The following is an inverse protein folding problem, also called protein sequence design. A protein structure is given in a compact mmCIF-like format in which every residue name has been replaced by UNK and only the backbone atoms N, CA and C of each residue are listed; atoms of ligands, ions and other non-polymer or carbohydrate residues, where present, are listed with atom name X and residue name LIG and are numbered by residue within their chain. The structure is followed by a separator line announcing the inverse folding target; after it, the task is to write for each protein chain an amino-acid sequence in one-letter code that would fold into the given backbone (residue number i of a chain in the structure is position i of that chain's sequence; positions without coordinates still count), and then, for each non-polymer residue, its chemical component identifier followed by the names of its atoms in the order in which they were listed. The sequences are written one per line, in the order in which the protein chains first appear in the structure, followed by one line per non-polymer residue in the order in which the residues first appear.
data_IF_497742300311
#
_entry.id   IF_497742300311
#
_cell.length_a   1.000
_cell.length_b   1.000
_cell.length_c   1.000
_cell.angle_alpha   90.00
_cell.angle_beta   90.00
_cell.angle_gamma   90.00
#
_symmetry.space_group_name_H-M   'P 1'
#
loop_
_entity.id
_entity.type
_entity.pdbx_description
1 polymer ?
#
# COMPACT_ATOMS: atom_id res chain seq x y z
N UNK A 1 -63.21 31.71 21.24
CA UNK A 1 -62.75 33.16 21.30
C UNK A 1 -60.97 32.77 22.21
N UNK A 2 -60.38 32.31 21.59
CA UNK A 2 -59.19 32.43 21.80
C UNK A 2 -58.34 32.48 20.42
N UNK A 3 -57.63 34.02 20.62
CA UNK A 3 -56.75 34.80 19.75
C UNK A 3 -55.33 34.29 19.71
N UNK A 4 -55.04 34.05 18.01
CA UNK A 4 -53.84 33.80 17.61
C UNK A 4 -52.64 35.01 18.22
N UNK A 5 -52.01 34.41 19.10
CA UNK A 5 -50.56 34.76 20.29
C UNK A 5 -49.83 35.30 18.90
N UNK A 6 -49.66 36.56 18.64
CA UNK A 6 -48.91 37.35 17.97
C UNK A 6 -47.46 37.18 18.65
N UNK A 7 -46.53 36.23 19.55
CA UNK A 7 -45.49 36.13 20.02
C UNK A 7 -44.41 36.97 19.03
N UNK A 8 -44.59 38.33 18.81
CA UNK A 8 -43.44 39.07 18.46
C UNK A 8 -42.75 39.83 19.33
N UNK A 9 -41.60 39.41 20.23
CA UNK A 9 -40.54 40.01 20.75
C UNK A 9 -39.88 40.98 20.20
N UNK A 10 -39.36 41.79 20.94
CA UNK A 10 -38.35 42.61 20.04
C UNK A 10 -36.76 41.79 20.68
N UNK A 11 -36.31 41.26 19.41
CA UNK A 11 -35.22 40.62 19.32
C UNK A 11 -33.70 40.96 20.18
N UNK A 12 -33.52 41.75 20.74
CA UNK A 12 -32.18 42.94 21.68
C UNK A 12 -31.45 41.00 22.51
N UNK A 13 -32.00 40.24 23.12
CA UNK A 13 -32.02 39.01 23.98
C UNK A 13 -31.19 37.92 22.63
N UNK A 14 -31.46 37.66 21.52
CA UNK A 14 -30.57 36.84 20.60
C UNK A 14 -29.31 37.42 20.39
N UNK A 15 -28.67 36.19 20.10
CA UNK A 15 -27.22 36.24 20.03
C UNK A 15 -26.78 35.87 19.12
N UNK A 16 -27.18 34.82 17.86
CA UNK A 16 -26.99 34.52 16.79
C UNK A 16 -27.75 35.17 15.86
N UNK A 17 -29.02 34.83 15.94
CA UNK A 17 -30.39 35.82 14.84
C UNK A 17 -30.26 37.09 14.98
N UNK A 18 -30.18 38.16 13.82
CA UNK A 18 -30.37 39.25 13.95
C UNK A 18 -31.48 39.82 14.82
N UNK A 19 -30.81 40.94 15.29
CA UNK A 19 -31.60 41.69 16.41
C UNK A 19 -32.66 42.01 15.70
N UNK A 20 -34.38 41.74 15.97
CA UNK A 20 -35.53 42.65 15.48
C UNK A 20 -36.63 41.77 15.72
N UNK A 21 -37.86 42.13 15.20
CA UNK A 21 -39.28 41.65 15.63
C UNK A 21 -39.13 39.90 15.06
N UNK A 22 -39.04 39.35 16.45
CA UNK A 22 -38.97 37.79 16.79
C UNK A 22 -40.18 37.15 17.17
N UNK A 23 -40.37 35.87 16.57
CA UNK A 23 -41.00 34.52 17.20
C UNK A 23 -39.82 33.61 18.14
N UNK A 24 -38.68 33.94 18.12
CA UNK A 24 -37.69 32.81 18.95
C UNK A 24 -37.30 33.44 20.35
N UNK A 25 -37.61 33.24 21.60
CA UNK A 25 -36.83 33.24 22.68
C UNK A 25 -35.71 32.85 22.54
N UNK A 26 -34.82 33.52 23.66
CA UNK A 26 -33.48 32.86 23.87
C UNK A 26 -33.39 31.51 24.06
N UNK A 27 -34.49 30.65 24.97
CA UNK A 27 -34.20 29.45 24.95
C UNK A 27 -34.44 28.61 23.75
N UNK A 28 -35.19 29.30 22.76
CA UNK A 28 -35.33 28.35 21.48
C UNK A 28 -34.49 28.66 20.54
N UNK A 29 -33.84 29.95 20.83
CA UNK A 29 -32.34 30.31 19.99
C UNK A 29 -31.35 29.02 20.47
N UNK A 30 -31.23 29.17 21.24
CA UNK A 30 -30.22 28.22 22.19
C UNK A 30 -30.49 26.79 21.34
N UNK A 31 -31.77 26.25 21.67
CA UNK A 31 -32.25 24.98 20.99
C UNK A 31 -31.41 24.95 19.61
N UNK A 32 -32.44 25.64 19.11
CA UNK A 32 -32.11 25.68 17.57
C UNK A 32 -30.89 25.32 17.40
N UNK A 33 -29.67 26.28 17.75
CA UNK A 33 -28.49 26.34 17.58
C UNK A 33 -27.72 24.72 18.07
N UNK A 34 -28.33 24.63 19.39
CA UNK A 34 -27.67 22.61 19.11
C UNK A 34 -27.99 21.93 18.69
N UNK A 35 -29.46 21.78 18.39
CA UNK A 35 -29.99 21.29 16.67
C UNK A 35 -28.97 21.05 15.45
N UNK A 36 -28.92 22.27 15.22
CA UNK A 36 -27.72 22.46 13.63
C UNK A 36 -26.83 22.32 14.24
N UNK A 37 -26.31 22.42 15.24
CA UNK A 37 -24.64 21.92 15.58
C UNK A 37 -25.09 20.20 15.25
N UNK A 38 -25.67 19.62 16.01
CA UNK A 38 -25.88 18.30 16.32
C UNK A 38 -25.70 17.48 14.79
N UNK A 39 -26.86 18.27 13.63
CA UNK A 39 -27.26 17.51 12.55
C UNK A 39 -25.82 17.76 11.48
N UNK A 40 -25.45 19.16 11.82
CA UNK A 40 -23.96 19.27 10.85
C UNK A 40 -22.94 17.87 10.85
N UNK A 41 -22.83 18.02 12.93
CA UNK A 41 -21.56 17.15 12.90
C UNK A 41 -22.34 15.61 12.40
N UNK A 42 -22.97 15.03 12.54
CA UNK A 42 -23.78 14.49 11.94
C UNK A 42 -23.54 14.10 10.42
N UNK A 43 -23.59 14.74 9.61
CA UNK A 43 -23.95 14.71 7.91
C UNK A 43 -21.87 14.81 8.31
N UNK A 44 -21.52 14.96 8.51
CA UNK A 44 -19.63 15.21 8.60
C UNK A 44 -19.26 14.09 8.90
N UNK A 45 -19.87 13.31 10.27
CA UNK A 45 -19.12 12.02 10.26
C UNK A 45 -19.93 10.73 9.46
N UNK A 46 -20.98 11.17 8.75
CA UNK A 46 -21.55 10.40 7.61
C UNK A 46 -20.91 10.29 6.53
N UNK A 47 -20.53 11.09 6.00
CA UNK A 47 -19.53 11.69 4.56
C UNK A 47 -18.40 10.73 4.97
N UNK A 48 -18.19 11.43 6.17
CA UNK A 48 -16.20 10.83 6.41
C UNK A 48 -16.41 9.54 6.74
N UNK A 49 -17.48 8.75 7.40
CA UNK A 49 -17.57 6.89 7.04
C UNK A 49 -17.99 6.75 5.44
N UNK A 50 -18.75 7.10 5.13
CA UNK A 50 -18.47 6.55 3.22
C UNK A 50 -17.43 6.87 3.03
N UNK A 51 -16.59 7.71 2.87
CA UNK A 51 -15.43 7.90 2.18
C UNK A 51 -14.30 7.23 2.65
N UNK A 52 -14.46 6.81 4.15
CA UNK A 52 -13.50 6.06 4.57
C UNK A 52 -13.84 4.50 4.25
N UNK A 53 -14.85 3.75 3.66
CA UNK A 53 -15.37 3.46 3.11
C UNK A 53 -14.95 2.48 1.71
N UNK A 54 -15.12 3.86 0.82
CA UNK A 54 -14.58 3.75 -0.71
C UNK A 54 -12.95 3.66 -0.57
N UNK A 55 -12.08 4.58 0.53
CA UNK A 55 -10.84 4.06 0.62
C UNK A 55 -10.48 2.94 0.97
N UNK A 56 -11.02 2.51 1.93
CA UNK A 56 -10.65 0.54 2.65
C UNK A 56 -10.95 -0.15 1.62
N UNK A 57 -12.32 -0.10 0.06
CA UNK A 57 -12.54 -0.77 -0.66
C UNK A 57 -11.70 -0.70 -1.94
N UNK A 58 -11.23 0.62 -2.10
CA UNK A 58 -9.90 0.60 -2.74
C UNK A 58 -8.56 -0.08 -2.40
N UNK A 59 -8.33 -0.03 -1.09
CA UNK A 59 -7.28 -0.64 -0.68
C UNK A 59 -7.49 -2.14 -0.54
N UNK A 60 -8.46 -2.66 -0.65
CA UNK A 60 -8.30 -4.27 -0.63
C UNK A 60 -8.15 -4.49 -2.09
N UNK A 61 -8.93 -3.72 -2.91
CA UNK A 61 -9.34 -4.05 -4.64
C UNK A 61 -7.56 -4.52 -4.56
N UNK A 62 -6.56 -3.24 -4.28
CA UNK A 62 -5.74 -2.64 -4.92
C UNK A 62 -4.86 -4.30 -4.14
N UNK A 63 -4.76 -4.25 -2.99
CA UNK A 63 -3.91 -5.17 -2.53
C UNK A 63 -4.30 -6.40 -2.64
N UNK A 64 -5.14 -6.84 -2.76
CA UNK A 64 -5.66 -8.02 -3.56
C UNK A 64 -5.35 -8.79 -5.08
N UNK A 65 -5.39 -7.45 -5.78
CA UNK A 65 -4.80 -7.52 -7.16
C UNK A 65 -3.27 -7.63 -7.63
N UNK A 66 -2.60 -6.76 -6.69
CA UNK A 66 -1.16 -7.22 -6.37
C UNK A 66 -0.71 -8.25 -6.16
N UNK A 67 -1.18 -8.42 -4.86
CA UNK A 67 -0.46 -9.97 -4.74
C UNK A 67 -1.01 -11.17 -5.30
N UNK A 68 -2.11 -11.04 -6.09
CA UNK A 68 -2.32 -12.10 -6.97
C UNK A 68 -1.26 -12.03 -8.68
N UNK A 69 -1.34 -11.29 -8.90
CA UNK A 69 -0.20 -10.50 -9.41
C UNK A 69 1.34 -11.62 -9.86
N UNK A 70 2.00 -11.21 -8.02
CA UNK A 70 2.82 -11.76 -8.12
C UNK A 70 2.67 -13.02 -7.68
N UNK A 71 1.53 -13.68 -6.78
CA UNK A 71 1.37 -15.26 -6.53
C UNK A 71 1.24 -15.95 -8.32
N UNK A 72 0.91 -15.17 -8.86
CA UNK A 72 0.44 -15.78 -10.66
C UNK A 72 2.06 -15.47 -11.78
N UNK A 73 2.78 -14.52 -11.08
CA UNK A 73 3.85 -14.45 -11.79
C UNK A 73 5.01 -15.43 -11.00
N UNK A 74 5.07 -15.86 -10.19
CA UNK A 74 5.36 -16.74 -9.76
C UNK A 74 5.65 -18.28 -10.03
N UNK A 75 4.20 -18.59 -10.00
CA UNK A 75 3.75 -19.77 -10.79
C UNK A 75 3.67 -19.81 -12.30
N UNK A 76 3.55 -18.73 -12.68
CA UNK A 76 3.77 -19.04 -14.46
C UNK A 76 5.75 -19.12 -14.43
N UNK A 77 6.19 -18.64 -13.86
CA UNK A 77 7.75 -19.03 -13.83
C UNK A 77 8.27 -20.63 -13.36
N UNK A 78 7.59 -20.91 -12.29
CA UNK A 78 7.29 -21.98 -11.97
C UNK A 78 6.96 -23.17 -12.87
N UNK A 79 5.97 -22.97 -13.97
CA UNK A 79 5.21 -23.59 -14.73
C UNK A 79 6.59 -23.76 -15.83
N UNK A 80 6.79 -22.57 -16.16
CA UNK A 80 7.09 -22.05 -17.63
C UNK A 80 8.94 -23.01 -17.43
N UNK A 81 9.71 -22.77 -16.28
CA UNK A 81 11.08 -23.29 -16.26
C UNK A 81 10.71 -24.66 -15.63
N UNK A 82 10.68 -25.34 -15.15
CA UNK A 82 10.35 -26.56 -15.49
C UNK A 82 10.04 -27.24 -16.27
N UNK A 83 8.97 -26.61 -17.08
CA UNK A 83 8.86 -27.22 -18.48
C UNK A 83 10.69 -26.91 -19.54
N UNK A 84 10.81 -26.22 -19.55
CA UNK A 84 12.28 -25.93 -20.32
C UNK A 84 13.56 -26.37 -19.73
N UNK A 85 13.97 -26.06 -17.98
CA UNK A 85 14.93 -26.63 -17.71
C UNK A 85 14.80 -27.94 -16.84
N UNK A 86 13.77 -28.04 -16.91
CA UNK A 86 13.50 -29.35 -15.95
C UNK A 86 14.29 -29.66 -14.26
N UNK A 87 15.02 -30.63 -14.41
CA UNK A 87 15.90 -30.89 -13.48
C UNK A 87 16.92 -29.77 -13.19
N UNK A 88 17.30 -29.19 -13.83
CA UNK A 88 18.37 -28.13 -13.60
C UNK A 88 17.61 -27.07 -12.59
N UNK A 89 16.47 -26.84 -13.23
CA UNK A 89 15.54 -25.89 -12.23
C UNK A 89 14.79 -26.54 -10.94
N UNK A 90 14.78 -27.79 -10.82
CA UNK A 90 14.24 -28.51 -9.67
C UNK A 90 15.02 -28.43 -8.67
N UNK A 91 16.60 -28.52 -8.81
CA UNK A 91 17.74 -28.65 -8.21
C UNK A 91 17.95 -27.13 -7.83
N UNK A 92 17.44 -25.69 -8.16
CA UNK A 92 17.65 -24.71 -7.66
C UNK A 92 16.20 -23.77 -7.34
N UNK A 93 15.24 -24.34 -7.47
CA UNK A 93 13.90 -23.99 -7.06
C UNK A 93 14.01 -22.77 -6.01
N UNK A 94 14.24 -23.22 -4.63
CA UNK A 94 14.50 -22.73 -3.64
C UNK A 94 14.90 -21.03 -3.65
N UNK A 95 15.85 -20.79 -4.66
CA UNK A 95 16.08 -19.53 -4.86
C UNK A 95 14.98 -18.26 -5.36
N UNK A 96 14.48 -19.02 -6.26
CA UNK A 96 13.61 -18.24 -7.02
C UNK A 96 12.40 -18.35 -6.20
N UNK A 97 12.27 -19.11 -5.11
CA UNK A 97 10.68 -19.26 -4.36
C UNK A 97 11.21 -17.96 -2.86
N UNK A 98 12.34 -18.31 -2.64
CA UNK A 98 12.87 -17.15 -1.76
C UNK A 98 12.95 -15.94 -2.84
N UNK A 99 13.64 -15.17 -3.63
CA UNK A 99 13.18 -14.05 -4.01
C UNK A 99 11.48 -13.66 -3.95
N UNK A 100 10.94 -14.48 -4.46
CA UNK A 100 9.48 -13.96 -4.70
C UNK A 100 8.75 -13.97 -3.23
N UNK A 101 9.62 -14.71 -2.20
CA UNK A 101 9.06 -13.99 -0.19
C UNK A 101 9.68 -12.84 -0.31
N UNK A 102 10.87 -13.02 -0.54
CA UNK A 102 11.64 -11.17 -0.65
C UNK A 102 10.53 -10.09 -0.86
N UNK A 103 9.72 -10.39 -2.40
CA UNK A 103 9.35 -9.56 -2.72
C UNK A 103 7.65 -9.31 -2.38
N UNK A 104 7.37 -9.93 -1.60
CA UNK A 104 6.07 -10.39 -0.43
C UNK A 104 6.37 -9.41 0.21
N UNK A 105 7.41 -9.90 1.17
CA UNK A 105 8.26 -8.83 2.27
C UNK A 105 8.17 -7.91 2.30
N UNK A 106 8.77 -7.23 0.97
CA UNK A 106 9.03 -5.65 0.71
C UNK A 106 8.08 -5.10 0.59
N UNK A 107 6.95 -5.59 -0.33
CA UNK A 107 5.49 -5.15 -0.35
C UNK A 107 4.85 -4.90 0.73
N UNK A 108 4.22 -6.01 1.71
CA UNK A 108 3.99 -5.33 3.16
C UNK A 108 4.17 -4.77 4.15
N UNK A 109 5.76 -3.99 3.47
CA UNK A 109 6.00 -3.36 4.58
C UNK A 109 7.48 -3.30 5.54
N UNK A 110 8.28 -4.68 5.08
CA UNK A 110 9.61 -4.58 5.86
C UNK A 110 10.23 -4.04 4.72
N UNK A 111 11.40 -3.84 6.20
CA UNK A 111 12.50 -2.57 5.91
C UNK A 111 13.59 -3.57 5.01
N UNK A 112 13.69 -4.09 3.73
CA UNK A 112 14.21 -5.04 3.47
C UNK A 112 14.71 -3.93 1.91
N UNK A 113 15.77 -3.81 1.66
CA UNK A 113 16.55 -3.46 0.57
C UNK A 113 16.26 -4.13 -0.57
N UNK A 114 15.72 -3.82 -1.55
CA UNK A 114 15.34 -4.41 -2.68
C UNK A 114 16.20 -4.74 -3.91
N UNK A 115 17.06 -3.59 -3.93
CA UNK A 115 18.23 -3.51 -4.94
C UNK A 115 19.21 -4.48 -4.57
N UNK A 116 19.29 -4.70 -2.71
CA UNK A 116 20.33 -5.75 -2.26
C UNK A 116 19.60 -6.68 -2.36
N UNK A 117 18.14 -7.26 -2.19
CA UNK A 117 17.65 -8.73 -2.98
C UNK A 117 17.81 -9.53 -3.94
N UNK A 118 17.78 -8.06 -5.12
CA UNK A 118 17.68 -8.47 -6.22
C UNK A 118 19.04 -8.75 -6.63
N UNK A 119 20.64 -7.96 -6.36
CA UNK A 119 21.86 -8.45 -6.35
C UNK A 119 21.88 -9.69 -5.95
N UNK A 120 21.82 -10.06 -4.80
CA UNK A 120 22.01 -11.09 -4.18
C UNK A 120 21.15 -12.55 -4.33
N UNK A 121 20.32 -12.34 -5.14
CA UNK A 121 19.35 -13.17 -5.85
C UNK A 121 20.79 -13.98 -7.24
N UNK A 122 20.38 -12.65 -8.16
CA UNK A 122 21.67 -12.84 -9.33
C UNK A 122 23.07 -13.57 -8.74
N UNK A 123 23.68 -13.17 -7.45
CA UNK A 123 24.81 -13.56 -7.28
C UNK A 123 24.94 -15.34 -6.70
N UNK A 124 24.00 -15.45 -5.93
CA UNK A 124 23.56 -16.92 -5.23
C UNK A 124 23.20 -17.58 -6.63
N UNK A 125 22.35 -17.40 -7.92
CA UNK A 125 21.90 -17.81 -8.86
C UNK A 125 23.06 -18.08 -9.65
N UNK A 126 24.26 -17.72 -9.57
CA UNK A 126 25.39 -17.05 -10.93
C UNK A 126 26.03 -18.53 -10.22
N UNK A 127 26.29 -18.62 -8.27
CA UNK A 127 27.13 -19.48 -7.95
C UNK A 127 26.24 -20.57 -8.08
N UNK A 128 25.37 -20.79 -7.86
CA UNK A 128 24.40 -22.21 -7.79
C UNK A 128 24.23 -22.90 -9.32
N UNK A 129 24.41 -21.96 -10.78
CA UNK A 129 24.61 -22.20 -11.85
C UNK A 129 25.82 -22.95 -12.36
N UNK A 130 27.05 -22.05 -11.68
CA UNK A 130 28.51 -22.67 -12.01
C UNK A 130 28.68 -23.29 -11.52
N UNK A 131 28.39 -23.86 -10.00
CA UNK A 131 28.42 -25.12 -9.31
C UNK A 131 27.87 -26.73 -9.92
N UNK A 132 26.61 -26.11 -10.53
CA UNK A 132 25.78 -27.37 -11.28
C UNK A 132 26.68 -27.44 -12.52
N UNK A 133 27.23 -26.48 -13.32
CA UNK A 133 27.77 -26.59 -14.37
C UNK A 133 29.08 -27.28 -14.70
N UNK A 134 30.15 -27.11 -13.19
CA UNK A 134 31.50 -27.84 -12.77
C UNK A 134 31.66 -29.35 -13.29
N UNK A 135 32.14 -29.65 -13.90
CA UNK A 135 32.91 -31.09 -14.22
C UNK A 135 33.66 -31.71 -12.69
N UNK A 136 32.95 -33.12 -12.22
CA UNK A 136 33.07 -33.20 -11.04
C UNK A 136 34.32 -33.48 -10.80
N UNK A 137 35.48 -33.61 -11.21
CA UNK A 137 36.99 -33.41 -11.19
C UNK A 137 36.99 -32.20 -10.17
N UNK A 138 36.75 -31.19 -10.87
CA UNK A 138 37.03 -29.63 -9.78
C UNK A 138 36.06 -29.17 -8.70
N UNK A 139 36.81 -29.04 -7.90
CA UNK A 139 36.64 -28.72 -6.50
C UNK A 139 36.73 -27.03 -6.87
N UNK A 140 35.14 -26.52 -6.75
CA UNK A 140 35.24 -24.99 -6.47
C UNK A 140 35.79 -24.67 -4.76
N UNK A 141 36.47 -23.75 -4.85
CA UNK A 141 36.19 -23.53 -3.80
C UNK A 141 35.75 -21.95 -3.70
N UNK A 142 36.03 -21.60 -2.11
CA UNK A 142 35.36 -20.29 -1.87
C UNK A 142 35.96 -18.94 -2.69
N UNK A 143 37.52 -18.99 -2.75
CA UNK A 143 38.48 -18.16 -3.56
C UNK A 143 38.26 -18.51 -4.99
N UNK A 144 37.69 -19.16 -5.50
CA UNK A 144 37.73 -18.95 -6.80
C UNK A 144 36.12 -18.62 -7.18
N UNK A 145 35.24 -19.02 -6.48
CA UNK A 145 33.38 -18.82 -6.80
C UNK A 145 33.86 -16.96 -6.44
N UNK A 146 34.54 -16.59 -5.35
CA UNK A 146 35.02 -15.24 -5.17
C UNK A 146 35.61 -14.32 -6.24
N UNK A 147 36.25 -14.87 -6.96
CA UNK A 147 37.09 -14.85 -8.21
C UNK A 147 35.92 -14.46 -9.36
N UNK A 148 35.06 -15.48 -10.00
CA UNK A 148 34.10 -15.57 -10.41
C UNK A 148 32.75 -14.64 -10.15
N UNK A 149 32.61 -14.05 -9.28
CA UNK A 149 31.80 -13.21 -8.60
C UNK A 149 32.38 -11.39 -9.31
N UNK A 150 33.43 -11.39 -9.16
CA UNK A 150 34.28 -10.36 -9.94
C UNK A 150 34.34 -10.23 -11.09
N UNK A 151 33.78 -11.39 -12.16
CA UNK A 151 34.30 -11.35 -13.09
C UNK A 151 32.53 -11.01 -13.91
N UNK A 152 31.65 -11.16 -13.18
CA UNK A 152 30.10 -10.76 -13.53
C UNK A 152 29.52 -10.20 -14.45
N UNK A 153 30.28 -8.69 -13.53
CA UNK A 153 30.44 -7.35 -14.69
C UNK A 153 30.93 -7.47 -16.03
N UNK A 154 32.13 -8.29 -16.25
CA UNK A 154 32.62 -8.11 -17.56
C UNK A 154 31.94 -9.25 -18.27
N UNK A 155 31.74 -10.52 -17.60
CA UNK A 155 31.12 -11.59 -18.35
C UNK A 155 29.39 -11.61 -19.18
N UNK A 156 29.27 -10.67 -18.23
CA UNK A 156 26.97 -10.85 -17.95
C UNK A 156 27.21 -12.16 -18.48
N UNK A 157 27.21 -12.92 -17.62
CA UNK A 157 26.51 -14.61 -17.90
C UNK A 157 25.03 -14.58 -17.50
N UNK A 158 24.17 -13.32 -17.43
CA UNK A 158 22.78 -13.17 -17.65
C UNK A 158 22.59 -12.12 -18.63
N UNK A 159 23.47 -11.97 -19.34
CA UNK A 159 23.52 -10.53 -20.11
C UNK A 159 22.61 -9.39 -19.58
N UNK A 160 21.78 -8.58 -20.36
CA UNK A 160 21.28 -7.46 -19.76
C UNK A 160 19.93 -7.52 -18.89
N UNK A 161 19.52 -9.12 -18.52
CA UNK A 161 18.56 -9.31 -18.09
C UNK A 161 18.41 -8.20 -16.40
N UNK A 162 19.53 -9.29 -15.52
CA UNK A 162 19.64 -7.64 -14.34
C UNK A 162 19.60 -7.09 -14.52
N UNK A 163 20.38 -6.27 -15.10
CA UNK A 163 20.38 -4.70 -15.22
C UNK A 163 18.95 -4.24 -15.12
N UNK A 164 18.51 -4.34 -16.32
CA UNK A 164 17.19 -4.03 -16.53
C UNK A 164 15.49 -4.84 -16.07
N UNK A 165 15.70 -5.63 -15.63
CA UNK A 165 14.98 -6.17 -14.71
C UNK A 165 14.74 -5.51 -13.11
N UNK A 166 16.23 -5.01 -12.69
CA UNK A 166 16.22 -4.38 -11.53
C UNK A 166 15.21 -2.98 -10.53
N UNK A 167 15.68 -2.02 -12.18
CA UNK A 167 14.69 -1.06 -12.06
C UNK A 167 13.96 -1.37 -12.29
N UNK A 168 12.78 -2.31 -13.13
CA UNK A 168 11.40 -2.47 -13.50
C UNK A 168 10.69 -2.92 -11.98
N UNK A 169 11.11 -3.57 -11.51
CA UNK A 169 10.75 -4.59 -10.38
C UNK A 169 10.86 -3.25 -9.20
N UNK A 170 11.87 -2.61 -8.70
CA UNK A 170 12.16 -1.68 -8.22
C UNK A 170 11.09 -0.36 -8.22
N UNK A 171 10.76 -0.15 -9.04
CA UNK A 171 9.69 1.35 -9.59
C UNK A 171 8.37 0.53 -9.73
N UNK A 172 8.10 -1.00 -10.09
CA UNK A 172 6.60 -1.46 -10.00
C UNK A 172 6.48 -1.62 -8.53
N UNK A 173 7.29 -2.08 -7.86
CA UNK A 173 7.11 -2.60 -6.12
C UNK A 173 7.33 -0.98 -4.89
N UNK A 174 7.94 -0.63 -5.27
CA UNK A 174 7.83 1.18 -4.62
C UNK A 174 6.34 1.47 -5.00
N UNK A 175 6.58 1.66 -6.25
CA UNK A 175 5.10 2.66 -6.28
C UNK A 175 3.58 2.03 -5.77
N UNK A 176 3.31 0.17 -6.17
CA UNK A 176 2.38 -0.61 -5.18
C UNK A 176 2.53 -0.02 -3.98
N UNK A 177 3.50 -0.10 -3.18
CA UNK A 177 3.63 -0.06 -1.73
C UNK A 177 3.38 1.22 -1.54
N UNK A 178 3.57 2.86 -1.69
CA UNK A 178 3.54 3.88 -1.82
C UNK A 178 2.02 3.83 -2.40
N UNK A 179 1.21 3.62 -3.12
CA UNK A 179 -0.06 3.91 -3.22
C UNK A 179 -0.99 3.45 -2.25
N UNK A 180 -0.75 1.70 -1.82
CA UNK A 180 -1.59 1.53 -0.73
C UNK A 180 -1.19 1.59 0.46
N UNK A 181 -0.28 2.44 1.11
CA UNK A 181 0.69 3.17 1.75
C UNK A 181 -0.49 4.71 1.82
N UNK A 182 -0.52 5.29 1.43
CA UNK A 182 -1.30 6.76 0.90
C UNK A 182 -2.89 6.27 0.60
N UNK A 183 -3.47 4.95 0.53
CA UNK A 183 -4.87 5.18 0.68
C UNK A 183 -4.95 4.19 2.27
N UNK A 184 -4.76 4.04 2.88
CA UNK A 184 -4.32 3.50 4.33
C UNK A 184 -4.39 4.79 5.54
N UNK A 185 -2.69 5.74 4.91
CA UNK A 185 -2.90 6.99 5.41
C UNK A 185 -4.24 8.38 5.20
N UNK A 186 -4.90 8.01 4.22
CA UNK A 186 -5.44 9.04 3.73
C UNK A 186 -7.14 8.63 4.34
N UNK A 187 -7.09 6.63 4.69
CA UNK A 187 -8.28 6.72 5.77
C UNK A 187 -8.03 7.18 6.81
N UNK A 188 -7.16 6.90 7.22
CA UNK A 188 -7.05 7.45 9.26
C UNK A 188 -6.82 9.14 9.11
N UNK A 189 -6.86 9.78 8.08
CA UNK A 189 -6.86 11.42 7.93
C UNK A 189 -8.35 11.34 8.09
N UNK A 190 -9.11 10.73 7.16
CA UNK A 190 -10.63 11.04 7.07
C UNK A 190 -11.17 10.91 8.29
N UNK A 191 -10.54 9.88 9.07
CA UNK A 191 -11.43 9.15 10.23
C UNK A 191 -10.85 10.40 11.40
N UNK A 192 -9.53 10.53 11.55
CA UNK A 192 -9.46 11.84 12.75
C UNK A 192 -9.77 13.25 12.40
N UNK A 193 -10.50 13.63 11.23
CA UNK A 193 -11.18 14.98 10.53
C UNK A 193 -12.40 14.70 11.19
N UNK A 194 -13.03 13.79 10.97
CA UNK A 194 -14.62 13.51 11.35
C UNK A 194 -15.01 13.17 13.05
N UNK A 195 -13.56 13.22 13.81
CA UNK A 195 -14.36 13.41 15.07
C UNK A 195 -13.86 14.57 15.82
N UNK A 196 -13.08 15.67 14.73
CA UNK A 196 -13.10 17.14 15.53
C UNK A 196 -14.37 17.75 15.47
N UNK A 197 -14.78 18.21 17.00
CA UNK A 197 -15.93 18.56 17.59
C UNK A 197 -15.92 20.06 16.84
N UNK A 198 -17.12 20.44 16.63
CA UNK A 198 -16.89 22.35 16.43
C UNK A 198 -17.12 23.03 17.50
N UNK A 199 -16.44 24.31 17.52
CA UNK A 199 -15.88 24.96 18.47
C UNK A 199 -16.80 25.82 18.42
#
# INVERSE_FOLDING_TARGET
MSSPLSCICVGEHLRICPQGYTCCTSAMEETLSNLSRREFEGLVREAGRSLQASLNAQYRSFDTYFTDLLNNSERSLQESFLAKLGSLYSKNARVFQDLYADLRHYYRGSAVNLEETLNEFWARLLERLFKASALPQYTLTDDYLECVAKQTETLRPFGDVPRDLKPKVTRALVAARSFVQGLTVSGEVVRKVSQVLLL
#
